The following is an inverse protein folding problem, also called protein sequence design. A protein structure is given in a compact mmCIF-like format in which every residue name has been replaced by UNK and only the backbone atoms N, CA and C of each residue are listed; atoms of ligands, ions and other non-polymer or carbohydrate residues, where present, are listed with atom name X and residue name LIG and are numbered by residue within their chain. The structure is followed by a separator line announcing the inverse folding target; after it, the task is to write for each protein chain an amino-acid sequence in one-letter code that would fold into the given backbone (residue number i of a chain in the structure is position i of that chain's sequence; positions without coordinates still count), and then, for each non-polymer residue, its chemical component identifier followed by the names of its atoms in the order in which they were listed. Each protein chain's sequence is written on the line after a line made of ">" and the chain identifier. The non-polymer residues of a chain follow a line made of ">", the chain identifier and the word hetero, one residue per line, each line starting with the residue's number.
data_IF_659959143398
#
_entry.id   IF_659959143398
#
_cell.length_a   1.000
_cell.length_b   1.000
_cell.length_c   1.000
_cell.angle_alpha   90.00
_cell.angle_beta   90.00
_cell.angle_gamma   90.00
#
_symmetry.space_group_name_H-M   'P 1'
#
loop_
_entity.id
_entity.type
_entity.pdbx_description
1 polymer ?
#
# COMPACT_ATOMS: atom_id res chain seq x y z
N UNK A 1 12.62 -9.80 -28.08
CA UNK A 1 12.91 -8.59 -27.33
C UNK A 1 13.97 -9.42 -26.14
N UNK A 2 15.15 -8.92 -25.75
CA UNK A 2 16.33 -9.14 -25.12
C UNK A 2 15.59 -8.66 -23.92
N UNK A 3 16.67 -10.34 -22.85
CA UNK A 3 16.46 -10.07 -21.39
C UNK A 3 16.75 -8.64 -21.01
N UNK A 4 17.47 -7.98 -21.22
CA UNK A 4 17.94 -6.51 -21.00
C UNK A 4 17.45 -5.68 -21.06
N UNK A 5 16.68 -5.77 -22.40
CA UNK A 5 15.69 -4.20 -22.77
C UNK A 5 14.62 -4.55 -21.68
N UNK A 6 14.13 -5.52 -21.03
CA UNK A 6 13.09 -5.71 -20.51
C UNK A 6 13.53 -5.50 -19.13
N UNK A 7 14.81 -5.71 -18.57
CA UNK A 7 15.34 -5.39 -17.26
C UNK A 7 15.44 -3.52 -17.07
N UNK A 8 16.19 -3.15 -18.28
CA UNK A 8 16.36 -2.17 -17.91
C UNK A 8 15.01 -1.21 -18.14
N UNK A 9 13.81 -1.18 -19.04
CA UNK A 9 12.72 -0.67 -18.41
C UNK A 9 12.13 -0.71 -17.59
N UNK A 10 11.88 -1.51 -16.63
CA UNK A 10 11.90 -2.10 -15.23
C UNK A 10 12.34 -1.19 -14.34
N UNK A 11 13.74 -1.30 -14.84
CA UNK A 11 14.90 -0.23 -13.68
C UNK A 11 13.88 1.23 -13.57
N UNK A 12 13.88 1.89 -15.25
CA UNK A 12 13.34 3.20 -15.42
C UNK A 12 11.42 3.41 -14.89
N UNK A 13 11.39 2.50 -14.54
CA UNK A 13 9.62 2.49 -13.74
C UNK A 13 10.43 2.38 -12.00
N UNK A 14 10.66 1.55 -11.87
CA UNK A 14 11.33 1.47 -10.40
C UNK A 14 11.79 2.99 -10.17
N UNK A 15 12.80 3.34 -10.56
CA UNK A 15 13.37 4.59 -10.55
C UNK A 15 12.78 5.54 -10.52
N UNK A 16 11.63 6.36 -11.01
CA UNK A 16 10.73 7.06 -11.10
C UNK A 16 9.84 6.91 -10.04
N UNK A 17 9.05 5.69 -9.80
CA UNK A 17 8.63 5.72 -7.95
C UNK A 17 9.37 5.69 -6.66
N UNK A 18 10.77 5.27 -7.29
CA UNK A 18 11.70 5.71 -6.11
C UNK A 18 12.20 6.97 -5.68
N UNK A 19 12.03 7.77 -6.93
CA UNK A 19 12.17 9.12 -7.04
C UNK A 19 11.19 9.96 -6.28
N UNK A 20 9.96 9.52 -6.55
CA UNK A 20 8.38 10.02 -5.75
C UNK A 20 7.92 10.06 -4.83
N UNK A 21 8.18 8.28 -4.82
CA UNK A 21 8.43 7.88 -2.89
C UNK A 21 9.25 7.97 -2.07
N UNK A 22 10.14 8.40 -2.64
CA UNK A 22 11.75 8.39 -1.46
C UNK A 22 11.73 7.49 -0.54
N UNK A 23 11.65 6.18 -1.75
CA UNK A 23 12.32 5.07 -1.41
C UNK A 23 13.47 4.24 -2.35
N UNK A 24 14.01 3.24 -1.79
CA UNK A 24 15.05 2.72 -2.51
C UNK A 24 14.22 1.83 -3.54
N UNK A 25 15.31 1.71 -4.50
CA UNK A 25 14.85 0.53 -5.60
C UNK A 25 14.87 -0.68 -5.02
N UNK A 26 15.97 -1.75 -4.23
CA UNK A 26 16.04 -2.35 -3.24
C UNK A 26 14.84 -2.61 -2.74
N UNK A 27 14.09 -1.48 -1.91
CA UNK A 27 12.85 -2.05 -1.53
C UNK A 27 12.03 -2.07 -2.35
N UNK A 28 11.65 -0.99 -3.69
CA UNK A 28 10.70 -1.49 -4.72
C UNK A 28 10.88 -2.74 -4.92
N UNK A 29 11.95 -3.17 -5.10
CA UNK A 29 11.95 -4.97 -5.60
C UNK A 29 11.32 -5.87 -5.07
N UNK A 30 11.51 -5.92 -2.98
CA UNK A 30 10.48 -6.55 -2.31
C UNK A 30 9.03 -6.16 -2.59
N UNK A 31 8.63 -4.92 -2.90
CA UNK A 31 7.66 -4.48 -2.83
C UNK A 31 7.30 -4.56 -4.16
N UNK A 32 7.85 -5.30 -4.96
CA UNK A 32 7.07 -5.58 -6.54
C UNK A 32 6.47 -6.52 -6.81
N UNK A 33 6.21 -7.42 -5.54
CA UNK A 33 5.47 -8.81 -5.41
C UNK A 33 3.92 -8.18 -6.06
N UNK A 34 3.02 -8.76 -6.94
CA UNK A 34 1.77 -8.32 -7.77
C UNK A 34 0.84 -8.99 -6.21
N UNK A 35 1.37 -10.33 -5.85
CA UNK A 35 0.31 -10.80 -4.77
C UNK A 35 0.49 -9.67 -2.96
N UNK A 36 2.12 -9.98 -3.14
CA UNK A 36 1.87 -8.89 -1.55
C UNK A 36 1.03 -7.56 -1.56
N UNK A 37 0.98 -6.72 -3.22
CA UNK A 37 0.59 -5.70 -2.98
C UNK A 37 -1.20 -5.65 -3.07
N UNK A 38 -1.66 -6.38 -3.89
CA UNK A 38 -2.85 -6.87 -3.83
C UNK A 38 -3.86 -7.14 -2.56
N UNK A 39 -2.66 -7.97 -1.48
CA UNK A 39 -2.79 -8.08 -0.04
C UNK A 39 -2.81 -7.24 0.81
N UNK A 40 -1.72 -6.23 0.58
CA UNK A 40 -1.78 -4.67 1.39
C UNK A 40 -2.91 -4.07 1.26
N UNK A 41 -3.35 -4.03 -0.40
CA UNK A 41 -4.66 -3.30 -0.63
C UNK A 41 -5.71 -3.80 -0.30
N UNK A 42 -5.80 -5.28 0.00
CA UNK A 42 -6.89 -5.70 0.57
C UNK A 42 -7.38 -5.44 1.91
N UNK A 43 -6.32 -5.80 2.44
CA UNK A 43 -5.77 -5.35 4.06
C UNK A 43 -6.44 -4.05 4.44
N UNK A 44 -5.40 -2.99 3.79
CA UNK A 44 -6.24 -1.43 4.17
C UNK A 44 -7.48 -1.11 3.21
N UNK A 45 -8.33 -2.03 2.68
CA UNK A 45 -9.64 -1.65 2.22
C UNK A 45 -10.46 -2.30 3.26
N UNK A 46 -10.31 -3.39 3.71
CA UNK A 46 -11.01 -3.81 5.41
C UNK A 46 -10.83 -3.53 6.46
N UNK A 47 -10.04 -2.00 6.92
CA UNK A 47 -9.96 -1.15 7.68
C UNK A 47 -8.30 -1.14 8.40
N UNK A 48 -7.53 -1.76 7.91
CA UNK A 48 -6.55 -1.81 8.57
C UNK A 48 -5.62 -0.45 8.44
N UNK A 49 -4.97 0.41 8.89
CA UNK A 49 -4.35 1.24 8.78
C UNK A 49 -3.28 1.21 8.16
N UNK A 50 -2.70 2.43 7.39
CA UNK A 50 -1.44 1.98 6.30
C UNK A 50 0.39 2.17 7.81
N UNK A 51 -0.31 2.40 9.29
CA UNK A 51 0.63 2.56 10.40
C UNK A 51 1.55 0.83 10.26
N UNK A 52 0.06 0.01 10.70
CA UNK A 52 -0.05 -1.53 10.71
C UNK A 52 0.63 -2.41 9.54
N UNK A 53 0.04 -1.49 8.34
CA UNK A 53 1.00 -2.57 7.04
C UNK A 53 2.57 -2.05 6.99
N UNK A 54 2.42 -0.92 7.57
CA UNK A 54 4.09 -0.43 7.49
C UNK A 54 4.98 -1.55 8.36
N UNK A 55 4.09 -1.46 9.85
CA UNK A 55 4.76 -2.27 10.12
C UNK A 55 5.16 -3.95 10.03
N UNK A 56 3.84 -4.29 9.59
CA UNK A 56 3.63 -5.78 9.01
C UNK A 56 5.13 -6.06 7.93
N UNK A 57 5.17 -5.04 7.08
CA UNK A 57 5.98 -5.17 5.84
C UNK A 57 7.28 -4.98 6.65
N UNK A 58 7.64 -4.45 7.68
CA UNK A 58 8.84 -4.35 8.21
C UNK A 58 9.33 -5.76 9.43
N UNK A 59 8.15 -6.15 9.38
CA UNK A 59 8.66 -7.62 10.39
C UNK A 59 8.66 -9.03 9.62
N UNK A 60 8.36 -8.85 8.39
CA UNK A 60 7.75 -9.92 7.54
C UNK A 60 8.85 -10.20 6.35
N UNK A 61 9.16 -8.76 6.12
CA UNK A 61 9.65 -8.95 4.37
C UNK A 61 11.27 -7.80 5.03
N UNK A 62 11.12 -7.38 5.56
CA UNK A 62 12.57 -6.59 6.21
C UNK A 62 12.17 -5.33 5.33
N UNK A 63 11.14 -4.76 5.08
CA UNK A 63 11.16 -3.37 4.09
C UNK A 63 10.94 -2.79 5.14
N UNK A 64 11.53 -1.60 5.47
CA UNK A 64 11.72 -0.38 6.27
C UNK A 64 10.85 0.70 5.18
N UNK A 65 9.69 0.99 5.30
CA UNK A 65 9.02 1.78 4.57
C UNK A 65 7.78 3.17 5.51
N UNK A 66 7.93 3.83 5.62
CA UNK A 66 7.52 4.59 6.65
C UNK A 66 5.78 4.62 5.97
N UNK A 67 4.62 4.78 6.49
CA UNK A 67 3.19 4.97 6.14
C UNK A 67 2.72 6.24 5.11
N UNK A 68 3.23 7.45 4.69
CA UNK A 68 3.73 7.54 3.63
C UNK A 68 3.98 7.58 2.70
N UNK A 69 5.08 6.97 2.55
CA UNK A 69 6.32 6.46 1.78
C UNK A 69 5.59 5.11 0.69
N UNK A 70 4.96 3.95 1.59
CA UNK A 70 3.58 2.89 1.45
C UNK A 70 2.50 3.40 0.74
N UNK A 71 1.68 4.38 1.33
CA UNK A 71 0.60 5.14 0.11
C UNK A 71 1.31 5.23 -1.07
N UNK A 72 2.02 6.05 -1.14
CA UNK A 72 2.88 6.67 -2.71
C UNK A 72 3.23 5.46 -3.51
N UNK A 73 3.79 4.25 -2.93
CA UNK A 73 3.92 2.92 -3.22
C UNK A 73 3.32 2.29 -3.70
N UNK A 74 2.09 2.50 -3.65
CA UNK A 74 1.29 1.55 -3.93
C UNK A 74 -0.19 2.64 -4.53
N UNK A 75 -0.43 3.63 -4.43
CA UNK A 75 -0.94 4.14 -5.58
C UNK A 75 -0.19 4.75 -6.88
N UNK A 76 1.07 4.72 -7.08
CA UNK A 76 1.98 4.51 -8.12
C UNK A 76 2.27 3.56 -8.78
N UNK A 77 2.00 2.35 -8.16
CA UNK A 77 1.67 0.91 -9.11
C UNK A 77 0.61 0.33 -9.41
N UNK A 78 -0.59 1.04 -8.69
CA UNK A 78 -1.69 0.77 -8.82
C UNK A 78 -2.73 2.24 -8.58
N UNK A 79 -3.05 3.01 -9.16
CA UNK A 79 -3.71 4.10 -8.97
C UNK A 79 -4.91 3.50 -8.31
N UNK A 80 -5.52 3.05 -9.34
CA UNK A 80 -7.43 2.18 -9.51
C UNK A 80 -7.63 1.15 -8.50
N UNK A 81 -6.54 0.10 -8.16
CA UNK A 81 -6.74 -0.34 -6.73
C UNK A 81 -6.44 0.72 -5.94
N UNK A 82 -5.49 1.22 -5.64
CA UNK A 82 -5.47 1.96 -4.66
C UNK A 82 -6.22 2.89 -3.95
N UNK A 83 -7.10 3.74 -5.64
CA UNK A 83 -8.44 4.47 -4.89
C UNK A 83 -9.88 3.67 -4.56
N UNK A 84 -9.81 2.66 -4.87
CA UNK A 84 -10.92 1.23 -4.00
C UNK A 84 -10.58 1.31 -2.95
N UNK A 85 -9.19 0.86 -2.53
CA UNK A 85 -8.80 0.00 -1.38
C UNK A 85 -8.91 1.49 -0.34
N UNK A 86 -9.05 2.82 -0.58
CA UNK A 86 -9.19 4.07 0.10
C UNK A 86 -10.57 4.14 0.48
N UNK A 87 -11.24 4.00 -0.48
CA UNK A 87 -12.58 4.89 0.01
C UNK A 87 -13.54 3.60 0.42
N UNK A 88 -12.91 2.05 0.50
CA UNK A 88 -13.37 0.66 1.25
C UNK A 88 -12.96 1.08 2.65
N UNK A 89 -11.64 1.77 3.01
CA UNK A 89 -11.38 2.21 4.23
C UNK A 89 -12.02 3.31 5.28
N UNK A 90 -12.21 4.59 4.22
CA UNK A 90 -13.52 4.92 4.96
C UNK A 90 -14.32 4.69 4.93
N UNK A 91 -15.46 3.71 4.23
CA UNK A 91 -16.49 3.37 4.20
C UNK A 91 -16.55 2.71 5.39
N UNK A 92 -15.03 1.58 5.78
CA UNK A 92 -15.43 0.85 6.88
C UNK A 92 -15.17 1.65 8.43
N UNK A 93 -14.64 2.82 8.09
CA UNK A 93 -13.66 3.86 9.41
C UNK A 93 -15.28 4.25 9.74
N UNK A 94 -15.97 4.91 8.82
CA UNK A 94 -17.07 5.63 9.01
C UNK A 94 -18.25 4.50 9.74
N UNK A 95 -18.82 3.52 9.27
CA UNK A 95 -19.94 2.50 9.38
C UNK A 95 -19.31 1.92 10.82
N UNK A 96 -18.15 1.74 12.04
CA UNK A 96 -17.12 1.69 12.74
C UNK A 96 -17.75 2.90 13.81
N UNK A 97 -17.57 4.39 12.91
CA UNK A 97 -17.91 4.95 13.84
C UNK A 97 -19.98 5.23 14.59
N UNK A 98 -20.25 5.04 13.06
CA UNK A 98 -21.68 4.60 13.32
C UNK A 98 -22.36 4.20 14.30
N UNK A 99 -21.50 2.23 14.63
CA UNK A 99 -21.61 1.38 15.56
C UNK A 99 -21.83 1.99 16.92
N UNK A 100 -20.39 2.93 17.10
CA UNK A 100 -19.87 3.15 18.37
C UNK A 100 -21.09 4.17 18.77
N UNK A 101 -21.19 5.41 18.08
CA UNK A 101 -22.48 6.33 18.12
C UNK A 101 -23.63 5.98 18.63
N UNK A 102 -24.34 4.53 17.88
CA UNK A 102 -25.38 4.42 18.57
C UNK A 102 -25.43 3.22 19.36
N UNK A 103 -23.71 2.29 19.77
CA UNK A 103 -24.00 1.53 20.96
C UNK A 103 -24.01 2.47 22.43
N UNK A 104 -23.61 3.84 21.80
CA UNK A 104 -23.61 4.94 22.88
C UNK A 104 -24.93 5.68 23.26
N UNK A 105 -25.83 5.61 22.57
CA UNK A 105 -26.99 6.02 22.27
C UNK A 105 -28.21 5.28 23.08
N UNK A 106 -27.95 4.09 23.10
CA UNK A 106 -28.80 2.94 23.25
C UNK A 106 -28.21 2.27 24.94
N UNK A 107 -27.85 3.08 25.92
CA UNK A 107 -27.08 2.78 27.04
C UNK A 107 -27.45 4.19 27.82
#
# INVERSE_FOLDING_TARGET
>A
MEPFDQNFKEYLILKNISRSAKVSISTLRRLKDRQLRAHLLALHGSGSPLSELSEYIAAFYDVDVTPPQLRKVLQRTDQEAWKNAADSYRQHRDMKRQEKIISALGK
#
